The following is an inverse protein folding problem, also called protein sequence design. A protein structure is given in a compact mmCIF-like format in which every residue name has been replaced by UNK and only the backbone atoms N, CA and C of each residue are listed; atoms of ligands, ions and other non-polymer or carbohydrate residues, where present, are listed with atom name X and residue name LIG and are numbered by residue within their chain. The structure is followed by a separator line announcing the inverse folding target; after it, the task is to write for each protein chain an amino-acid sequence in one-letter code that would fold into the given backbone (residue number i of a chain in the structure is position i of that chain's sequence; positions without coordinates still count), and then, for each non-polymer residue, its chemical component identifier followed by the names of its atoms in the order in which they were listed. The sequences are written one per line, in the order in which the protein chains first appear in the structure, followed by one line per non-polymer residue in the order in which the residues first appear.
data_IF_469250675498
#
_entry.id   IF_469250675498
#
_cell.length_a   1.000
_cell.length_b   1.000
_cell.length_c   1.000
_cell.angle_alpha   90.00
_cell.angle_beta   90.00
_cell.angle_gamma   90.00
#
_symmetry.space_group_name_H-M   'P 1'
#
loop_
_entity.id
_entity.type
_entity.pdbx_description
1 polymer ?
#
# COMPACT_ATOMS: atom_id res chain seq x y z
N UNK A 1 2.00 -12.04 -10.49
CA UNK A 1 3.47 -11.92 -10.78
C UNK A 1 3.87 -10.32 -11.16
N UNK A 2 4.07 -9.44 -12.47
CA UNK A 2 4.72 -9.04 -12.28
C UNK A 2 4.18 -7.70 -11.54
N UNK A 3 2.66 -6.79 -11.59
CA UNK A 3 2.01 -6.15 -10.65
C UNK A 3 1.97 -6.03 -9.38
N UNK A 4 2.35 -7.59 -9.12
CA UNK A 4 1.97 -7.54 -7.32
C UNK A 4 3.41 -7.39 -7.07
N UNK A 5 4.50 -7.44 -7.54
CA UNK A 5 5.72 -7.67 -6.98
C UNK A 5 6.00 -6.24 -6.24
N UNK A 6 6.13 -5.14 -6.86
CA UNK A 6 6.09 -3.70 -5.76
C UNK A 6 5.28 -3.39 -4.94
N UNK A 7 4.62 -4.37 -4.74
CA UNK A 7 3.46 -3.60 -3.42
C UNK A 7 4.29 -3.71 -2.06
N UNK A 8 4.97 -4.95 -1.56
CA UNK A 8 5.69 -4.35 -0.39
C UNK A 8 6.65 -3.59 -0.22
N UNK A 9 7.88 -3.40 -1.07
CA UNK A 9 8.56 -2.00 -1.11
C UNK A 9 8.00 -0.67 -1.36
N UNK A 10 6.80 -0.95 -2.46
CA UNK A 10 5.75 0.29 -2.20
C UNK A 10 5.36 0.45 -0.39
N UNK A 11 4.72 -0.53 0.13
CA UNK A 11 4.11 -0.18 1.75
C UNK A 11 5.21 -0.20 2.84
N UNK A 12 6.59 -0.62 2.40
CA UNK A 12 7.80 -0.05 2.92
C UNK A 12 7.89 1.48 2.97
N UNK A 13 8.02 2.11 1.47
CA UNK A 13 7.79 3.35 1.73
C UNK A 13 6.84 4.77 2.44
N UNK A 14 6.10 3.73 2.32
CA UNK A 14 4.60 4.27 2.68
C UNK A 14 5.00 4.80 4.26
N UNK A 15 5.16 3.49 5.29
CA UNK A 15 5.19 3.30 6.11
C UNK A 15 6.18 4.31 7.26
N UNK A 16 7.78 3.81 6.29
CA UNK A 16 8.48 5.67 6.16
C UNK A 16 8.06 6.61 6.20
N UNK A 17 7.40 7.14 5.84
CA UNK A 17 6.65 8.01 6.10
C UNK A 17 5.37 8.48 6.98
N UNK A 18 4.78 7.35 7.63
CA UNK A 18 3.61 7.60 8.30
C UNK A 18 3.85 6.93 9.48
N UNK A 19 5.15 6.49 9.64
CA UNK A 19 5.31 5.25 11.26
C UNK A 19 6.99 6.20 11.85
N UNK A 20 6.79 6.33 13.06
CA UNK A 20 8.09 6.65 13.47
C UNK A 20 8.82 5.40 13.70
N UNK A 21 10.17 5.84 13.97
CA UNK A 21 11.29 4.80 13.59
C UNK A 21 11.45 3.92 15.04
N UNK A 22 10.80 4.18 16.22
CA UNK A 22 9.94 3.33 17.10
C UNK A 22 9.36 2.27 16.90
N UNK A 23 8.41 2.63 16.12
CA UNK A 23 7.06 1.68 16.01
C UNK A 23 7.21 0.87 14.53
N UNK A 24 8.14 0.61 13.80
CA UNK A 24 8.19 0.61 12.83
C UNK A 24 8.66 -0.67 12.31
N UNK A 25 9.05 -1.77 13.57
CA UNK A 25 9.48 -3.01 13.89
C UNK A 25 7.72 -3.54 13.89
N UNK A 26 6.90 -2.99 14.21
CA UNK A 26 5.43 -3.79 14.99
C UNK A 26 4.47 -3.66 13.57
N UNK A 27 4.64 -2.61 12.64
CA UNK A 27 3.73 -2.25 11.89
C UNK A 27 3.22 -3.38 10.93
N UNK A 28 4.67 -3.93 9.98
CA UNK A 28 4.61 -5.16 9.13
C UNK A 28 4.07 -6.37 9.86
N UNK A 29 4.21 -6.94 10.93
CA UNK A 29 3.76 -8.33 11.74
C UNK A 29 2.95 -7.87 11.65
N UNK A 30 1.53 -6.67 12.00
CA UNK A 30 0.33 -6.61 12.66
C UNK A 30 -0.25 -6.41 11.25
N UNK A 31 0.52 -5.93 9.92
CA UNK A 31 0.29 -5.53 8.49
C UNK A 31 -0.62 -7.22 7.79
N UNK A 32 0.26 -7.90 8.40
CA UNK A 32 0.40 -9.28 7.70
C UNK A 32 -0.86 -10.05 8.62
N UNK A 33 -0.99 -10.06 9.84
CA UNK A 33 -2.18 -10.68 10.52
C UNK A 33 -3.28 -10.05 9.58
N UNK A 34 -3.44 -8.99 9.62
CA UNK A 34 -4.43 -8.21 9.20
C UNK A 34 -5.12 -9.02 7.36
N UNK A 35 -3.52 -9.00 6.99
CA UNK A 35 -3.79 -9.83 4.97
C UNK A 35 -4.72 -11.49 5.76
N UNK A 36 -4.10 -12.53 6.87
CA UNK A 36 -4.31 -13.64 7.16
C UNK A 36 -5.84 -13.31 7.51
N UNK A 37 -6.36 -12.44 8.39
CA UNK A 37 -7.95 -12.14 8.91
C UNK A 37 -8.61 -12.15 7.30
N UNK A 38 -8.03 -11.27 6.15
CA UNK A 38 -8.60 -10.55 5.24
C UNK A 38 -9.12 -12.21 4.66
N UNK A 39 -7.59 -13.06 3.94
CA UNK A 39 -7.90 -14.06 3.54
C UNK A 39 -9.09 -15.07 4.07
N UNK A 40 -9.70 -15.04 5.54
CA UNK A 40 -10.57 -16.28 5.99
C UNK A 40 -11.76 -16.06 5.88
N UNK A 41 -11.42 -14.61 5.73
CA UNK A 41 -13.29 -14.02 5.18
C UNK A 41 -13.49 -13.79 3.50
N UNK A 42 -12.22 -13.50 3.23
CA UNK A 42 -12.29 -13.73 1.19
C UNK A 42 -12.62 -14.79 0.99
N UNK A 43 -11.70 -16.10 1.65
CA UNK A 43 -12.09 -17.40 0.48
C UNK A 43 -13.34 -17.61 0.79
N UNK A 44 -14.23 -17.49 1.59
CA UNK A 44 -15.16 -18.34 1.65
C UNK A 44 -16.18 -17.70 0.76
N UNK A 45 -16.43 -16.40 0.65
CA UNK A 45 -16.46 -15.25 -0.12
C UNK A 45 -16.75 -15.66 -1.43
N UNK A 46 -15.32 -16.26 -1.92
CA UNK A 46 -15.18 -16.35 -3.06
C UNK A 46 -15.76 -17.81 -3.80
N UNK A 47 -16.08 -18.43 -2.37
CA UNK A 47 -16.06 -19.71 -3.26
C UNK A 47 -17.74 -19.71 -2.78
N UNK A 48 -18.54 -19.47 -2.23
CA UNK A 48 -20.26 -18.40 -2.53
C UNK A 48 -20.34 -17.72 -3.78
N UNK A 49 -19.61 -16.96 -4.23
CA UNK A 49 -19.87 -16.26 -5.27
C UNK A 49 -19.49 -16.85 -6.27
N UNK A 50 -18.90 -18.11 -6.88
CA UNK A 50 -18.43 -18.92 -8.07
C UNK A 50 -19.56 -19.77 -7.94
N UNK A 51 -20.49 -20.39 -6.75
CA UNK A 51 -21.20 -21.13 -6.99
C UNK A 51 -22.76 -20.29 -7.70
N UNK A 52 -22.91 -19.61 -6.59
CA UNK A 52 -24.54 -18.53 -6.81
C UNK A 52 -24.29 -17.37 -8.10
N UNK A 53 -23.11 -17.03 -9.00
CA UNK A 53 -22.81 -15.76 -9.36
C UNK A 53 -23.22 -15.34 -10.82
N UNK A 54 -23.92 -14.00 -10.58
CA UNK A 54 -24.83 -13.16 -11.06
C UNK A 54 -24.35 -13.95 -12.76
N UNK A 55 -23.05 -13.68 -13.36
CA UNK A 55 -22.11 -14.09 -14.43
C UNK A 55 -21.45 -15.04 -14.91
N UNK A 56 -21.75 -16.31 -14.41
CA UNK A 56 -21.50 -17.76 -14.54
C UNK A 56 -20.41 -17.73 -13.83
N UNK A 57 -20.50 -17.31 -12.34
CA UNK A 57 -19.33 -17.77 -11.23
C UNK A 57 -18.04 -17.22 -11.10
N UNK A 58 -16.87 -17.78 -12.07
CA UNK A 58 -15.69 -17.36 -11.35
C UNK A 58 -15.12 -16.01 -11.71
N UNK A 59 -15.70 -15.32 -13.09
CA UNK A 59 -15.23 -14.12 -13.47
C UNK A 59 -15.77 -13.03 -12.28
N UNK A 60 -17.24 -13.47 -11.59
CA UNK A 60 -17.85 -12.75 -10.62
C UNK A 60 -16.90 -11.88 -9.47
N UNK A 61 -15.96 -13.02 -9.11
CA UNK A 61 -15.88 -13.09 -7.73
C UNK A 61 -14.34 -11.55 -8.19
N UNK A 62 -13.67 -11.98 -9.31
CA UNK A 62 -12.38 -10.81 -9.35
C UNK A 62 -13.05 -9.58 -9.91
N UNK A 63 -14.20 -9.52 -10.59
CA UNK A 63 -14.77 -8.17 -10.55
C UNK A 63 -15.09 -7.39 -9.20
N UNK A 64 -16.10 -8.25 -8.24
CA UNK A 64 -16.35 -7.63 -6.89
C UNK A 64 -14.98 -7.29 -5.99
N UNK A 65 -14.31 -8.09 -6.03
CA UNK A 65 -13.06 -8.08 -4.93
C UNK A 65 -11.87 -7.77 -5.36
N UNK A 66 -11.77 -7.61 -6.65
CA UNK A 66 -10.52 -6.54 -7.12
C UNK A 66 -11.08 -5.38 -7.74
N UNK A 67 -11.77 -4.81 -8.06
CA UNK A 67 -12.29 -3.83 -8.40
C UNK A 67 -13.10 -2.69 -7.66
N UNK A 68 -14.08 -3.40 -6.85
CA UNK A 68 -15.02 -2.64 -6.53
C UNK A 68 -14.06 -2.38 -4.90
N UNK A 69 -14.04 -3.69 -3.84
CA UNK A 69 -12.95 -2.87 -2.83
C UNK A 69 -11.91 -2.69 -3.26
N UNK A 70 -11.13 -2.65 -3.86
CA UNK A 70 -9.78 -2.00 -4.62
C UNK A 70 -9.87 -0.46 -4.64
N UNK A 71 -10.82 -0.23 -5.33
CA UNK A 71 -10.91 1.45 -5.61
C UNK A 71 -11.31 1.72 -4.66
N UNK A 72 -12.48 1.08 -3.60
CA UNK A 72 -12.92 1.99 -2.71
C UNK A 72 -11.56 2.19 -1.31
N UNK A 73 -11.15 1.18 -1.35
CA UNK A 73 -9.76 1.40 -0.54
C UNK A 73 -8.87 2.22 -0.89
N UNK A 74 -8.15 2.61 -2.33
CA UNK A 74 -7.82 3.39 -3.25
C UNK A 74 -8.02 4.92 -2.72
N UNK A 75 -9.63 4.95 -2.99
CA UNK A 75 -9.70 6.48 -3.16
C UNK A 75 -10.08 7.22 -1.82
N UNK A 76 -10.53 6.30 -0.44
CA UNK A 76 -11.14 6.42 0.69
C UNK A 76 -9.40 6.66 1.25
N UNK A 77 -8.50 5.63 1.24
CA UNK A 77 -7.07 5.68 2.39
C UNK A 77 -5.84 5.67 1.27
N UNK A 78 -5.99 6.12 0.17
CA UNK A 78 -4.73 6.10 -0.68
C UNK A 78 -4.65 7.66 -0.39
N UNK A 79 -3.31 8.04 0.76
CA UNK A 79 -2.86 9.06 0.73
C UNK A 79 -1.09 8.91 0.71
N UNK A 80 -0.41 9.53 0.25
CA UNK A 80 1.21 9.50 0.19
C UNK A 80 1.53 10.15 1.47
N UNK A 81 1.27 11.38 1.70
CA UNK A 81 1.65 11.81 2.85
C UNK A 81 0.89 11.93 3.96
N UNK A 82 1.51 12.17 5.30
CA UNK A 82 0.21 12.59 6.37
C UNK A 82 0.03 14.21 6.17
N UNK A 83 1.03 15.21 5.56
CA UNK A 83 0.28 16.70 5.04
C UNK A 83 -0.77 16.48 4.63
N UNK A 84 -1.05 15.19 3.11
CA UNK A 84 -2.02 15.59 2.08
C UNK A 84 -3.24 14.84 2.79
N UNK A 85 -3.15 14.39 3.94
CA UNK A 85 -4.58 13.85 4.23
C UNK A 85 -5.93 14.50 5.43
N UNK A 86 -6.74 14.64 4.79
CA UNK A 86 -7.84 15.74 5.37
C UNK A 86 -8.01 15.33 6.62
N UNK A 87 -8.13 13.80 7.05
CA UNK A 87 -8.04 13.75 8.52
C UNK A 87 -7.54 13.73 9.99
N UNK A 88 -6.48 14.05 9.18
CA UNK A 88 -5.09 13.98 10.67
C UNK A 88 -5.21 14.80 11.37
N UNK A 89 -5.02 14.64 12.34
CA UNK A 89 -5.10 15.62 13.38
C UNK A 89 -3.67 16.35 13.71
N UNK A 90 -3.89 17.58 14.05
CA UNK A 90 -3.05 18.88 13.87
C UNK A 90 -1.67 18.10 14.71
N UNK A 91 -1.91 17.66 15.83
CA UNK A 91 -1.03 17.66 16.70
C UNK A 91 0.14 15.68 16.63
N UNK A 92 -1.06 15.19 15.98
CA UNK A 92 -0.59 14.04 15.23
C UNK A 92 0.39 13.96 14.50
N UNK A 93 0.34 15.33 13.24
CA UNK A 93 0.73 15.85 12.05
C UNK A 93 2.28 16.64 12.92
N UNK A 94 2.15 17.53 13.80
CA UNK A 94 3.53 17.78 14.50
C UNK A 94 4.24 16.35 15.15
N UNK A 95 3.81 16.12 15.72
CA UNK A 95 4.44 14.58 16.14
C UNK A 95 5.34 14.00 14.97
N UNK A 96 4.29 13.47 13.96
CA UNK A 96 5.24 12.96 13.23
C UNK A 96 6.65 13.60 12.54
N UNK A 97 5.97 15.19 12.18
CA UNK A 97 7.25 16.50 11.59
C UNK A 97 8.42 15.73 12.57
N UNK A 98 8.28 15.78 13.78
CA UNK A 98 9.52 15.70 14.83
C UNK A 98 9.62 14.68 15.04
N UNK A 99 9.19 13.30 14.27
CA UNK A 99 9.70 11.83 14.67
C UNK A 99 10.45 11.31 13.77
N UNK A 100 9.75 11.68 12.75
CA UNK A 100 10.36 11.21 10.71
C UNK A 100 11.46 12.49 10.49
N UNK A 101 12.51 11.65 9.99
CA UNK A 101 13.52 12.85 9.53
C UNK A 101 13.00 12.73 7.87
N UNK A 102 13.28 13.90 7.06
CA UNK A 102 12.91 14.68 5.67
C UNK A 102 13.36 13.37 4.94
N UNK A 103 12.86 12.69 3.80
CA UNK A 103 13.42 12.16 2.79
C UNK A 103 14.53 12.79 2.39
N UNK A 104 15.66 12.83 2.66
CA UNK A 104 16.81 13.43 1.40
C UNK A 104 16.78 13.43 0.33
N UNK A 105 16.89 13.89 -0.61
CA UNK A 105 16.59 14.66 -1.96
C UNK A 105 17.09 13.74 -2.79
N UNK A 106 16.03 13.07 -3.84
CA UNK A 106 16.78 12.24 -4.91
C UNK A 106 17.87 12.94 -5.68
N UNK A 107 19.59 12.43 -4.96
CA UNK A 107 20.46 13.01 -6.11
C UNK A 107 20.01 11.61 -7.51
N UNK A 108 20.03 12.47 -8.53
CA UNK A 108 20.46 11.64 -9.47
C UNK A 108 21.72 11.92 -10.01
N UNK A 109 22.50 10.31 -9.73
CA UNK A 109 23.60 10.47 -10.67
C UNK A 109 23.56 10.35 -12.17
N UNK A 110 23.79 11.63 -12.76
CA UNK A 110 24.27 11.66 -14.52
C UNK A 110 25.05 10.79 -14.58
N UNK A 111 24.33 9.69 -15.43
CA UNK A 111 25.90 8.60 -15.85
C UNK A 111 26.33 9.46 -17.15
N UNK A 112 28.03 9.76 -16.52
CA UNK A 112 28.93 9.73 -17.20
C UNK A 112 28.54 9.34 -18.70
N UNK A 113 28.07 9.85 -20.14
CA UNK A 113 28.62 9.36 -21.42
C UNK A 113 30.43 9.66 -22.02
N UNK A 114 30.91 8.92 -21.67
CA UNK A 114 32.18 8.64 -21.57
C UNK A 114 32.72 7.17 -21.79
N UNK A 115 32.43 6.84 -22.98
CA UNK A 115 32.69 5.99 -23.59
C UNK A 115 32.43 5.77 -25.51
N UNK A 116 32.53 7.25 -25.85
CA UNK A 116 32.19 7.09 -27.05
C UNK A 116 33.01 8.06 -27.79
N UNK A 117 34.29 7.93 -27.51
CA UNK A 117 35.43 8.71 -28.03
C UNK A 117 36.63 8.66 -27.88
N UNK A 118 37.64 7.25 -27.67
CA UNK A 118 38.68 6.66 -27.89
C UNK A 118 38.81 5.34 -28.37
#
# INVERSE_FOLDING_TARGET
GMASGPAFPSAAVLWGKWVPSSERSTVPPAAQTGTSIGIIFTTPLVSIMTENGFIGGWPSAFYVLYHVYGLFVGVFFGFDSPNQHPRISNKERLFLNKHIPPRPPKVYKEKKTTERIT
#
